data_IF_964988628877
#
_entry.id   IF_964988628877
#
_cell.length_a   1.000
_cell.length_b   1.000
_cell.length_c   1.000
_cell.angle_alpha   90.00
_cell.angle_beta   90.00
_cell.angle_gamma   90.00
#
_symmetry.space_group_name_H-M   'P 1'
#
loop_
_entity.id
_entity.type
_entity.pdbx_description
1 polymer ?
#
# COMPACT_ATOMS: atom_id res chain seq x y z
N UNK A 1 -17.46 10.33 4.21
CA UNK A 1 -18.12 8.94 4.27
C UNK A 1 -17.33 8.10 4.51
N UNK A 2 -16.50 7.37 5.20
CA UNK A 2 -15.43 6.21 4.99
C UNK A 2 -16.51 5.20 4.39
N UNK A 3 -15.48 4.20 3.61
CA UNK A 3 -15.64 3.39 2.60
C UNK A 3 -15.33 1.77 3.40
N UNK A 4 -14.17 1.90 3.93
CA UNK A 4 -13.61 0.99 4.27
C UNK A 4 -12.89 1.27 5.77
N UNK A 5 -13.23 -0.24 6.82
CA UNK A 5 -12.76 -0.25 7.83
C UNK A 5 -11.46 -1.43 8.01
N UNK A 6 -10.87 -1.10 8.07
CA UNK A 6 -9.90 -1.92 8.84
C UNK A 6 -9.77 -2.34 9.84
N UNK A 7 -9.63 -3.58 10.12
CA UNK A 7 -9.16 -4.01 11.56
C UNK A 7 -8.22 -4.92 11.45
N UNK A 8 -7.30 -4.49 12.98
CA UNK A 8 -6.64 -4.95 13.43
C UNK A 8 -6.82 -6.18 14.36
N UNK A 9 -6.54 -7.52 13.75
CA UNK A 9 -7.24 -8.72 14.62
C UNK A 9 -6.43 -8.93 15.93
N UNK A 10 -4.82 -8.54 16.03
CA UNK A 10 -4.36 -8.70 17.34
C UNK A 10 -3.10 -7.42 17.11
N UNK A 11 -2.50 -7.00 18.28
CA UNK A 11 -1.52 -5.93 18.26
C UNK A 11 -0.19 -6.47 17.10
N UNK A 12 0.02 -7.83 17.43
CA UNK A 12 1.42 -8.24 16.17
C UNK A 12 0.53 -9.21 14.90
N UNK A 13 -0.60 -8.02 14.36
CA UNK A 13 -1.24 -8.49 13.25
C UNK A 13 -0.03 -7.45 12.29
N UNK A 14 0.02 -8.22 11.24
CA UNK A 14 1.19 -8.06 10.26
C UNK A 14 1.11 -6.33 9.62
N UNK A 15 1.88 -5.87 9.28
CA UNK A 15 2.26 -4.60 8.88
C UNK A 15 2.43 -5.03 7.42
N UNK A 16 1.13 -3.85 6.50
CA UNK A 16 1.56 -3.80 5.25
C UNK A 16 1.77 -2.53 4.05
N UNK A 17 2.02 -1.82 5.91
CA UNK A 17 2.56 -0.18 5.63
C UNK A 17 3.83 -0.13 5.18
N UNK A 18 4.08 1.27 5.03
CA UNK A 18 5.57 1.51 5.50
C UNK A 18 6.61 1.91 7.13
N UNK A 19 5.30 1.36 7.66
CA UNK A 19 5.41 1.06 9.21
C UNK A 19 6.15 -0.26 9.33
N UNK A 20 7.20 -0.47 10.35
CA UNK A 20 6.99 -1.62 11.28
C UNK A 20 5.66 -1.71 12.17
N UNK A 21 5.49 -3.16 12.50
CA UNK A 21 4.48 -3.28 13.70
C UNK A 21 5.83 -3.74 14.97
N UNK A 22 6.03 -2.46 15.75
CA UNK A 22 6.61 -3.10 17.10
C UNK A 22 6.13 -3.55 17.99
N UNK A 23 4.74 -4.07 17.84
CA UNK A 23 4.32 -4.98 19.25
C UNK A 23 4.51 -6.22 18.96
N UNK A 24 5.28 -7.06 20.02
CA UNK A 24 5.15 -8.30 19.96
C UNK A 24 4.30 -9.60 20.93
N UNK A 25 3.71 -8.33 22.08
CA UNK A 25 2.93 -9.27 22.51
C UNK A 25 1.54 -9.30 22.29
N UNK A 26 1.00 -10.60 22.02
CA UNK A 26 -0.25 -11.18 21.85
C UNK A 26 -1.44 -10.45 22.49
N UNK A 27 -1.88 -9.70 21.53
CA UNK A 27 -3.78 -9.07 22.62
C UNK A 27 -4.69 -9.06 21.35
N UNK A 28 -5.61 -10.12 21.13
CA UNK A 28 -6.09 -10.22 20.28
C UNK A 28 -7.46 -9.52 20.66
N UNK A 29 -7.96 -9.04 19.37
CA UNK A 29 -9.26 -8.27 19.50
C UNK A 29 -10.40 -9.07 20.72
N UNK A 30 -10.88 -8.06 21.23
CA UNK A 30 -12.37 -9.06 22.05
C UNK A 30 -13.04 -9.45 21.44
N UNK A 31 -13.38 -10.76 21.00
CA UNK A 31 -14.92 -10.68 20.37
C UNK A 31 -15.74 -10.34 20.34
N UNK A 32 -16.38 -9.15 21.52
CA UNK A 32 -17.35 -8.76 21.42
C UNK A 32 -17.01 -7.28 20.76
N UNK A 33 -15.93 -6.86 20.66
CA UNK A 33 -15.49 -5.73 20.16
C UNK A 33 -15.11 -6.18 18.49
N UNK A 34 -15.09 -7.04 18.15
CA UNK A 34 -15.05 -7.50 16.45
C UNK A 34 -16.41 -7.96 16.24
N UNK A 35 -16.97 -8.33 17.27
CA UNK A 35 -18.58 -8.04 16.95
C UNK A 35 -18.92 -6.77 16.46
N UNK A 36 -18.96 -5.95 17.56
CA UNK A 36 -19.81 -4.52 17.17
C UNK A 36 -18.76 -4.06 15.96
N UNK A 37 -17.93 -4.24 16.15
CA UNK A 37 -17.32 -3.51 15.15
C UNK A 37 -17.53 -4.04 13.40
N UNK A 38 -18.01 -5.39 13.12
CA UNK A 38 -18.95 -6.12 11.84
C UNK A 38 -20.10 -5.14 12.09
N UNK A 39 -21.08 -4.82 12.99
CA UNK A 39 -22.26 -4.08 13.22
C UNK A 39 -22.16 -2.82 13.03
N UNK A 40 -20.91 -2.22 13.32
CA UNK A 40 -20.49 -1.10 12.79
C UNK A 40 -20.22 -0.68 10.95
N UNK A 41 -19.33 -1.67 10.56
CA UNK A 41 -19.33 -1.74 9.44
C UNK A 41 -20.53 -1.46 8.77
N UNK A 42 -21.12 -2.39 8.77
CA UNK A 42 -22.84 -2.80 8.37
C UNK A 42 -23.61 -1.77 8.44
N UNK A 43 -23.72 -1.00 9.59
CA UNK A 43 -24.53 0.40 9.32
C UNK A 43 -23.97 1.26 8.80
N UNK A 44 -22.66 1.70 8.53
CA UNK A 44 -22.02 2.72 7.82
C UNK A 44 -21.62 1.99 6.25
N UNK A 45 -22.22 0.89 5.79
CA UNK A 45 -21.99 0.76 4.76
C UNK A 45 -20.23 0.85 4.50
N UNK A 46 -20.01 0.07 4.89
CA UNK A 46 -18.15 -0.43 4.93
C UNK A 46 -17.48 -1.38 4.55
N UNK A 47 -16.76 -1.57 3.15
CA UNK A 47 -16.18 -2.68 3.06
C UNK A 47 -15.54 -3.06 4.72
N UNK A 48 -15.13 -4.12 4.68
CA UNK A 48 -14.31 -4.76 5.93
C UNK A 48 -12.32 -5.34 5.20
N UNK A 49 -11.90 -4.90 5.82
CA UNK A 49 -10.60 -5.58 5.62
C UNK A 49 -9.71 -5.96 6.90
N UNK A 50 -9.45 -7.14 6.98
CA UNK A 50 -8.96 -7.88 8.44
C UNK A 50 -7.60 -7.93 7.79
N UNK A 51 -6.94 -7.55 9.26
CA UNK A 51 -4.99 -7.81 9.30
C UNK A 51 -5.12 -8.83 10.67
N UNK A 52 -4.51 -9.99 9.89
CA UNK A 52 -4.07 -11.13 10.67
C UNK A 52 -3.02 -11.13 11.34
N UNK A 53 -2.74 -11.99 12.40
CA UNK A 53 -1.41 -11.72 13.16
C UNK A 53 -0.69 -13.39 12.44
N UNK A 54 0.20 -13.54 12.58
CA UNK A 54 1.47 -14.86 12.64
C UNK A 54 0.97 -16.31 13.20
N UNK A 55 -0.19 -16.07 13.89
CA UNK A 55 -0.94 -17.34 13.98
C UNK A 55 -1.99 -17.53 13.90
N UNK A 56 -2.42 -18.49 13.87
CA UNK A 56 -4.26 -19.45 13.40
C UNK A 56 -4.86 -18.48 14.50
N UNK A 57 -6.17 -18.02 14.31
CA UNK A 57 -7.23 -17.52 15.21
C UNK A 57 -8.10 -18.76 15.91
N UNK A 58 -8.37 -18.21 16.51
CA UNK A 58 -9.28 -19.30 18.11
C UNK A 58 -11.14 -19.88 16.69
N UNK A 59 -11.50 -21.11 17.06
CA UNK A 59 -12.51 -21.09 16.43
C UNK A 59 -13.84 -20.18 16.52
N UNK A 60 -13.93 -19.65 17.73
CA UNK A 60 -15.19 -18.68 17.64
C UNK A 60 -14.52 -17.47 16.63
N UNK A 61 -13.62 -16.70 16.46
CA UNK A 61 -12.99 -16.25 15.89
C UNK A 61 -13.15 -16.60 14.50
N UNK A 62 -12.97 -17.38 14.07
CA UNK A 62 -13.30 -17.88 12.65
C UNK A 62 -14.54 -18.32 12.19
N UNK A 63 -15.44 -18.41 13.16
CA UNK A 63 -17.03 -18.41 13.06
C UNK A 63 -17.80 -17.40 12.77
N UNK A 64 -16.78 -16.29 13.88
CA UNK A 64 -17.92 -14.55 13.27
C UNK A 64 -17.84 -13.95 12.15
N UNK A 65 -16.21 -14.39 11.46
CA UNK A 65 -15.02 -13.85 10.64
C UNK A 65 -16.05 -14.54 9.11
N UNK A 66 -16.74 -15.71 9.20
CA UNK A 66 -17.01 -16.33 8.37
C UNK A 66 -18.06 -16.45 7.83
N UNK A 67 -19.00 -15.19 8.48
CA UNK A 67 -20.00 -14.88 8.15
C UNK A 67 -19.99 -13.40 7.78
N UNK A 68 -19.14 -12.75 7.03
CA UNK A 68 -18.96 -11.51 6.88
C UNK A 68 -18.20 -11.17 5.92
N UNK A 69 -18.89 -10.48 4.72
CA UNK A 69 -17.74 -10.35 3.30
C UNK A 69 -16.44 -9.53 3.64
N UNK A 70 -15.36 -9.85 3.72
CA UNK A 70 -14.55 -8.90 3.54
C UNK A 70 -13.15 -9.25 3.05
N UNK A 71 -11.99 -8.68 3.16
CA UNK A 71 -10.77 -8.97 2.57
C UNK A 71 -9.80 -9.23 3.81
N UNK A 72 -9.27 -10.48 3.66
CA UNK A 72 -8.12 -10.62 4.34
C UNK A 72 -6.90 -10.00 3.95
N UNK A 73 -5.89 -9.89 4.57
CA UNK A 73 -4.53 -9.38 4.45
C UNK A 73 -3.97 -10.30 6.06
N UNK A 74 -2.66 -11.22 5.35
CA UNK A 74 -2.30 -12.19 5.96
C UNK A 74 -0.46 -12.45 6.04
N UNK A 75 -0.22 -12.64 7.11
CA UNK A 75 1.66 -12.79 6.84
C UNK A 75 1.80 -13.74 5.71
N UNK A 76 3.01 -14.47 5.54
CA UNK A 76 3.71 -15.07 4.60
C UNK A 76 3.30 -16.76 5.34
N UNK A 77 3.07 -17.05 6.40
CA UNK A 77 2.76 -18.28 7.37
C UNK A 77 1.47 -18.31 7.25
N UNK A 78 0.68 -17.64 6.78
CA UNK A 78 -1.23 -17.99 6.66
C UNK A 78 -1.18 -17.70 4.94
N UNK A 79 -0.23 -18.53 4.03
CA UNK A 79 -0.74 -17.70 2.90
C UNK A 79 -1.57 -18.71 2.05
N UNK A 80 -2.48 -19.60 2.53
CA UNK A 80 -3.52 -20.19 1.73
C UNK A 80 -4.29 -19.91 1.75
N UNK A 81 -5.00 -19.79 0.49
CA UNK A 81 -6.14 -19.44 0.60
C UNK A 81 -6.81 -17.58 0.89
N UNK A 82 -5.43 -16.71 0.93
CA UNK A 82 -5.68 -15.65 1.43
C UNK A 82 -6.46 -14.48 0.05
N UNK A 83 -6.55 -13.34 0.43
CA UNK A 83 -6.85 -12.48 -0.68
C UNK A 83 -5.61 -11.60 -0.90
N UNK A 84 -5.02 -11.11 0.26
CA UNK A 84 -3.38 -10.58 0.09
C UNK A 84 -3.04 -11.09 1.26
N UNK A 85 -1.40 -11.64 0.72
CA UNK A 85 -0.51 -11.93 1.61
C UNK A 85 1.08 -10.86 1.25
N UNK A 86 1.44 -10.59 2.63
CA UNK A 86 1.90 -9.96 2.84
C UNK A 86 3.78 -10.25 3.40
N UNK A 87 4.41 -9.90 2.55
CA UNK A 87 5.99 -10.28 2.61
C UNK A 87 6.37 -9.27 3.25
N UNK A 88 7.04 -9.33 4.53
CA UNK A 88 8.04 -8.60 5.60
C UNK A 88 9.53 -9.01 5.22
N UNK A 89 10.18 -9.29 4.48
CA UNK A 89 11.08 -9.57 3.79
C UNK A 89 10.65 -10.70 2.72
N UNK A 90 11.90 -10.06 1.25
CA UNK A 90 12.20 -10.37 -0.26
C UNK A 90 12.43 -11.82 0.24
N UNK A 91 12.76 -12.39 1.46
CA UNK A 91 13.91 -13.58 1.75
C UNK A 91 12.45 -14.51 2.01
N UNK A 92 11.41 -14.69 2.45
CA UNK A 92 10.57 -15.09 3.00
C UNK A 92 9.54 -15.90 1.79
N UNK A 93 9.32 -17.03 1.87
CA UNK A 93 8.87 -17.97 1.26
C UNK A 93 7.19 -18.22 1.23
N UNK A 94 6.79 -18.02 0.11
CA UNK A 94 4.96 -18.31 0.07
C UNK A 94 4.91 -20.00 -0.25
N UNK A 95 3.55 -19.87 0.22
CA UNK A 95 2.90 -21.25 -0.20
C UNK A 95 1.50 -21.01 -1.42
N UNK A 96 1.60 -21.32 -2.37
CA UNK A 96 0.69 -21.35 -3.31
C UNK A 96 1.07 -19.89 -4.34
N UNK A 97 -0.14 -19.38 -4.68
CA UNK A 97 0.53 -18.34 -5.64
C UNK A 97 -0.79 -17.39 -5.32
N UNK A 98 -0.60 -16.33 -4.33
CA UNK A 98 -1.63 -15.37 -3.83
C UNK A 98 -2.17 -14.69 -5.13
N UNK A 99 -3.62 -14.43 -5.38
CA UNK A 99 -3.66 -12.95 -5.84
C UNK A 99 -2.95 -11.89 -6.13
N UNK A 100 -3.23 -10.92 -4.91
CA UNK A 100 -2.20 -9.87 -4.14
C UNK A 100 -1.52 -10.55 -3.35
N UNK A 101 0.41 -9.86 -3.76
CA UNK A 101 1.30 -10.10 -3.13
C UNK A 101 2.02 -8.55 -2.65
N UNK A 102 2.12 -8.16 -1.49
CA UNK A 102 2.85 -7.24 -0.83
C UNK A 102 4.43 -7.74 -0.40
N UNK A 103 5.01 -6.97 -0.75
CA UNK A 103 6.49 -7.31 -0.59
C UNK A 103 7.17 -6.19 -0.22
N UNK A 104 7.32 -6.12 1.33
CA UNK A 104 7.72 -4.97 2.10
C UNK A 104 9.10 -5.50 2.57
N UNK A 105 10.29 -4.67 2.41
CA UNK A 105 11.81 -4.77 2.69
C UNK A 105 12.34 -3.41 2.59
N UNK A 106 13.49 -3.26 3.22
CA UNK A 106 14.26 -2.28 3.01
C UNK A 106 14.91 -1.66 1.43
N UNK A 107 14.87 -0.63 1.43
CA UNK A 107 15.44 0.01 -0.02
C UNK A 107 16.51 -0.69 -0.61
N UNK A 108 17.54 -1.38 0.29
CA UNK A 108 18.80 -1.99 -0.40
C UNK A 108 18.96 -3.21 -0.06
N UNK A 109 17.44 -3.77 0.35
CA UNK A 109 17.40 -5.43 0.06
C UNK A 109 16.61 -5.15 -1.50
N UNK A 110 15.30 -4.09 -1.35
CA UNK A 110 14.24 -4.30 -2.39
C UNK A 110 15.56 -4.11 -3.85
N UNK A 111 16.53 -3.37 -4.04
CA UNK A 111 17.02 -2.87 -5.06
C UNK A 111 18.36 -3.90 -5.44
N UNK A 112 18.60 -4.36 -4.13
CA UNK A 112 19.67 -5.51 -5.01
C UNK A 112 19.26 -6.85 -5.19
N UNK A 113 17.80 -7.31 -5.41
CA UNK A 113 16.83 -8.52 -5.13
C UNK A 113 16.39 -9.00 -6.23
N UNK A 114 16.50 -8.27 -7.69
CA UNK A 114 15.60 -8.00 -8.83
C UNK A 114 15.35 -9.47 -9.24
N UNK A 115 16.32 -10.51 -9.22
CA UNK A 115 15.82 -11.96 -9.88
C UNK A 115 14.93 -12.10 -8.80
N UNK A 116 14.87 -12.20 -7.34
CA UNK A 116 13.29 -12.56 -6.71
C UNK A 116 12.62 -11.70 -6.90
N UNK A 117 12.55 -10.56 -7.42
CA UNK A 117 11.40 -10.00 -7.39
C UNK A 117 10.41 -10.19 -9.39
N UNK A 118 11.90 -10.85 -10.19
CA UNK A 118 11.23 -11.23 -11.16
C UNK A 118 10.97 -12.81 -11.42
N UNK A 119 10.93 -13.45 -10.48
CA UNK A 119 10.21 -14.71 -9.84
C UNK A 119 8.71 -13.88 -9.96
N UNK A 120 8.91 -13.67 -8.69
CA UNK A 120 7.61 -13.20 -7.92
C UNK A 120 6.23 -12.75 -8.73
N UNK A 121 7.00 -11.52 -9.71
CA UNK A 121 6.20 -10.68 -10.74
C UNK A 121 5.75 -11.72 -11.59
N UNK A 122 6.74 -13.46 -12.11
CA UNK A 122 5.83 -14.07 -13.21
C UNK A 122 5.30 -15.17 -12.43
N UNK A 123 5.05 -15.00 -11.23
CA UNK A 123 4.65 -16.60 -10.51
C UNK A 123 3.30 -15.82 -10.17
N UNK A 124 3.13 -14.41 -9.57
CA UNK A 124 1.97 -13.95 -8.71
C UNK A 124 1.24 -13.34 -9.60
N UNK A 125 -0.03 -13.30 -9.53
CA UNK A 125 -0.92 -12.01 -10.29
C UNK A 125 -1.28 -10.38 -10.23
N UNK A 126 -0.67 -10.14 -9.18
CA UNK A 126 -0.66 -8.79 -8.72
C UNK A 126 0.69 -8.74 -7.75
N UNK A 127 1.38 -7.62 -7.58
CA UNK A 127 2.71 -7.77 -6.89
C UNK A 127 2.43 -6.29 -7.10
N UNK A 128 2.86 -6.03 -5.27
CA UNK A 128 3.23 -4.51 -5.10
C UNK A 128 4.21 -4.47 -3.76
N UNK A 129 5.48 -3.54 -4.71
CA UNK A 129 6.60 -3.22 -3.30
C UNK A 129 6.25 -1.88 -2.67
N UNK A 130 6.93 -1.90 -1.41
CA UNK A 130 6.16 -1.04 -0.05
C UNK A 130 7.96 -1.20 0.31
N UNK A 131 8.84 0.02 0.47
CA UNK A 131 9.82 0.24 1.27
C UNK A 131 9.72 0.41 2.38
N UNK A 132 10.38 0.02 3.71
CA UNK A 132 10.01 0.22 4.86
C UNK A 132 10.80 1.51 5.03
N UNK A 133 12.24 1.97 5.25
CA UNK A 133 13.08 2.50 5.04
C UNK A 133 13.22 4.07 4.12
N UNK A 134 12.42 4.75 3.66
CA UNK A 134 12.15 5.99 2.67
C UNK A 134 13.19 6.76 3.11
N UNK A 135 13.07 7.31 4.53
CA UNK A 135 13.96 8.30 5.05
C UNK A 135 15.27 8.23 5.26
N UNK A 136 15.59 7.09 5.28
CA UNK A 136 17.36 6.37 4.76
C UNK A 136 17.63 6.60 4.16
N UNK A 137 17.29 6.76 2.41
CA UNK A 137 17.81 6.16 1.52
C UNK A 137 18.62 7.67 0.96
N UNK A 138 19.85 7.55 0.81
CA UNK A 138 20.63 8.68 0.30
C UNK A 138 20.01 9.39 -0.81
N UNK A 139 20.86 10.66 -1.06
CA UNK A 139 20.39 11.31 -2.69
C UNK A 139 20.96 10.46 -3.97
N UNK A 140 22.55 10.21 -3.54
CA UNK A 140 23.29 9.31 -3.82
C UNK A 140 22.70 7.90 -4.90
N UNK A 141 22.27 7.48 -4.05
CA UNK A 141 21.44 5.73 -4.25
C UNK A 141 20.02 5.53 -4.83
N UNK A 142 19.13 6.65 -5.13
CA UNK A 142 18.28 7.09 -5.37
C UNK A 142 18.33 6.28 -6.92
N UNK A 143 19.20 6.16 -7.86
CA UNK A 143 19.45 5.89 -9.24
C UNK A 143 19.42 4.46 -9.09
N UNK A 144 19.84 4.26 -8.02
CA UNK A 144 19.51 2.32 -7.90
C UNK A 144 18.05 1.59 -8.18
N UNK A 145 17.22 2.77 -7.80
CA UNK A 145 15.92 2.73 -7.50
C UNK A 145 14.91 2.67 -9.01
N UNK A 146 15.82 3.91 -9.70
CA UNK A 146 15.27 4.00 -11.39
C UNK A 146 15.76 2.47 -12.28
N UNK A 147 17.45 2.11 -11.76
CA UNK A 147 17.53 0.83 -12.58
C UNK A 147 16.80 0.08 -12.05
N UNK A 148 16.45 -0.52 -11.43
CA UNK A 148 15.52 -1.40 -10.86
C UNK A 148 13.98 -1.19 -11.51
N UNK A 149 13.35 0.01 -11.71
CA UNK A 149 12.44 0.12 -12.03
C UNK A 149 12.66 -0.38 -13.73
N UNK A 150 13.57 0.25 -14.19
CA UNK A 150 13.90 0.25 -15.94
C UNK A 150 13.98 -1.40 -16.35
N UNK A 151 14.46 -2.26 -15.19
CA UNK A 151 14.83 -3.59 -14.97
C UNK A 151 13.70 -4.59 -15.16
N UNK A 152 12.51 -3.91 -14.22
CA UNK A 152 11.10 -4.31 -14.13
C UNK A 152 10.17 -4.34 -15.36
N UNK A 153 10.31 -3.13 -15.69
CA UNK A 153 9.34 -2.43 -16.89
C UNK A 153 10.09 -3.48 -18.34
N UNK A 154 11.39 -4.21 -18.28
CA UNK A 154 11.46 -5.09 -19.27
C UNK A 154 11.00 -5.92 -19.24
N UNK A 155 11.05 -6.98 -18.42
CA UNK A 155 10.45 -8.05 -18.04
C UNK A 155 8.98 -7.88 -18.24
N UNK A 156 8.20 -7.09 -17.80
CA UNK A 156 6.74 -6.31 -18.16
C UNK A 156 6.77 -6.25 -19.95
N UNK A 157 7.20 -5.85 -20.15
CA UNK A 157 6.71 -5.34 -21.51
C UNK A 157 7.11 -6.84 -22.61
N UNK A 158 8.18 -7.48 -22.54
CA UNK A 158 8.45 -9.01 -23.07
C UNK A 158 7.77 -9.75 -22.78
N UNK A 159 6.97 -9.70 -21.38
CA UNK A 159 5.73 -10.50 -21.39
C UNK A 159 4.65 -10.32 -21.91
N UNK A 160 3.83 -9.08 -21.92
CA UNK A 160 2.64 -8.76 -22.67
C UNK A 160 3.61 -9.06 -24.52
N UNK A 161 4.44 -8.62 -24.70
CA UNK A 161 4.50 -9.39 -26.34
C UNK A 161 4.16 -10.68 -26.22
N UNK A 162 4.77 -11.63 -25.15
CA UNK A 162 4.17 -13.06 -25.30
C UNK A 162 2.75 -13.23 -25.04
N UNK A 163 2.10 -12.35 -24.67
CA UNK A 163 0.44 -12.48 -24.42
C UNK A 163 0.72 -13.11 -22.87
N UNK A 164 1.29 -12.38 -21.84
CA UNK A 164 1.56 -12.59 -20.36
C UNK A 164 0.91 -11.68 -19.71
N UNK A 165 0.08 -11.65 -18.74
CA UNK A 165 -0.10 -10.38 -17.86
C UNK A 165 0.87 -10.61 -16.79
N UNK A 166 1.88 -9.43 -16.50
CA UNK A 166 1.88 -8.93 -15.01
C UNK A 166 1.49 -7.79 -14.32
N UNK A 167 1.23 -7.55 -13.55
CA UNK A 167 0.87 -6.33 -13.18
C UNK A 167 1.68 -6.63 -11.50
N UNK A 168 2.29 -4.99 -11.73
CA UNK A 168 2.77 -4.07 -10.23
C UNK A 168 1.90 -2.90 -10.12
N UNK A 169 1.50 -2.88 -8.93
CA UNK A 169 1.01 -1.54 -8.58
C UNK A 169 1.90 -0.66 -8.95
N UNK A 170 3.41 -0.46 -8.50
CA UNK A 170 4.51 0.84 -8.71
C UNK A 170 4.43 0.75 -10.15
N UNK A 171 4.14 0.08 -10.96
CA UNK A 171 3.67 0.59 -12.64
C UNK A 171 2.52 0.51 -13.42
N UNK A 172 2.39 -0.79 -13.50
CA UNK A 172 1.27 -1.01 -14.38
C UNK A 172 0.11 -0.39 -13.99
N UNK A 173 -0.40 -0.26 -12.69
CA UNK A 173 -1.71 0.69 -11.80
C UNK A 173 -1.93 1.89 -12.78
N UNK A 174 -0.51 2.64 -12.68
CA UNK A 174 -0.40 4.31 -13.81
C UNK A 174 -1.46 3.82 -15.04
N UNK A 175 -1.43 2.77 -15.49
CA UNK A 175 -1.71 2.40 -17.18
C UNK A 175 -3.00 2.66 -17.04
N UNK A 176 -4.11 2.43 -16.10
CA UNK A 176 -5.65 1.82 -15.86
C UNK A 176 -5.86 3.22 -15.15
N UNK A 177 -5.40 4.13 -14.52
CA UNK A 177 -5.81 5.07 -13.60
C UNK A 177 -5.92 6.27 -13.72
N UNK A 178 -6.81 7.01 -14.17
CA UNK A 178 -7.23 8.60 -14.06
C UNK A 178 -7.13 9.37 -13.47
N UNK A 179 -6.72 9.34 -12.13
CA UNK A 179 -6.92 10.07 -11.01
C UNK A 179 -5.63 9.30 -9.93
N UNK A 180 -4.95 9.88 -8.68
CA UNK A 180 -4.35 9.25 -7.61
C UNK A 180 -4.55 7.82 -7.13
N UNK A 181 -4.36 7.53 -6.99
CA UNK A 181 -4.87 6.03 -6.57
C UNK A 181 -4.01 5.83 -4.76
N UNK A 182 -4.55 7.14 -4.08
CA UNK A 182 -4.06 6.72 -2.62
C UNK A 182 -4.28 5.88 -1.74
N UNK A 183 -3.77 5.67 -0.53
CA UNK A 183 -4.74 4.58 0.53
C UNK A 183 -5.63 5.27 1.21
N UNK A 184 -5.96 6.97 1.06
CA UNK A 184 -7.05 7.37 1.29
C UNK A 184 -7.27 7.58 2.85
N UNK A 185 -6.49 7.15 3.94
CA UNK A 185 -6.12 6.71 5.06
C UNK A 185 -6.63 8.47 5.68
N UNK A 186 -7.46 8.45 6.76
CA UNK A 186 -8.40 9.12 7.39
C UNK A 186 -9.49 10.13 7.26
N UNK A 187 -9.63 9.65 5.26
CA UNK A 187 -10.59 10.59 4.67
C UNK A 187 -11.81 8.91 4.20
N UNK A 188 -11.73 8.25 3.67
CA UNK A 188 -12.02 7.50 3.12
C UNK A 188 -12.12 5.80 3.91
N UNK A 189 -10.96 5.68 4.44
CA UNK A 189 -10.26 4.46 5.26
C UNK A 189 -10.22 5.07 6.80
N UNK A 190 -10.67 4.08 7.73
CA UNK A 190 -10.15 4.41 8.76
C UNK A 190 -9.54 2.84 9.82
N UNK A 191 -8.68 2.87 11.14
CA UNK A 191 -8.65 1.81 11.46
C UNK A 191 -8.89 1.17 12.32
N UNK A 192 -9.46 0.12 12.95
CA UNK A 192 -9.98 -0.17 14.48
C UNK A 192 -8.89 -1.33 14.69
N UNK A 193 -8.42 -0.85 16.06
CA UNK A 193 -7.18 -1.48 16.35
C UNK A 193 -7.47 -2.71 17.84
N UNK A 194 -6.70 -3.41 18.09
CA UNK A 194 -7.51 -4.10 18.95
C UNK A 194 -7.99 -4.06 20.83
N UNK A 195 -7.72 -2.35 20.66
CA UNK A 195 -7.55 -2.11 21.96
C UNK A 195 -8.99 -1.08 21.91
N UNK A 196 -10.21 -1.56 21.17
CA UNK A 196 -11.59 -1.20 20.64
C UNK A 196 -11.37 0.78 20.14
N UNK A 197 -10.43 1.61 19.60
CA UNK A 197 -9.97 2.10 19.38
C UNK A 197 -10.08 2.65 17.77
N UNK A 198 -10.17 3.48 17.26
CA UNK A 198 -10.18 3.89 15.62
C UNK A 198 -8.60 4.91 15.27
N UNK A 199 -7.91 4.72 14.64
CA UNK A 199 -6.81 5.43 14.09
C UNK A 199 -6.85 5.43 12.69
N UNK A 200 -6.25 6.57 11.87
CA UNK A 200 -6.27 6.95 10.90
C UNK A 200 -5.43 6.42 10.14
N UNK A 201 -4.76 5.44 10.34
CA UNK A 201 -4.45 4.07 9.69
C UNK A 201 -3.19 3.23 10.59
N UNK A 202 -3.01 2.24 9.92
CA UNK A 202 -2.34 0.98 10.62
C UNK A 202 -0.70 1.52 11.64
N UNK A 203 -0.80 2.48 10.65
CA UNK A 203 1.23 2.97 11.22
C UNK A 203 0.39 4.23 12.33
N UNK A 204 -0.26 4.70 12.48
CA UNK A 204 -0.84 5.45 13.87
C UNK A 204 -0.64 5.12 14.64
N UNK A 205 -1.31 4.01 14.94
CA UNK A 205 -1.39 2.71 16.49
C UNK A 205 -0.22 2.45 16.13
N UNK A 206 0.48 1.75 15.48
CA UNK A 206 2.28 1.51 15.69
C UNK A 206 3.19 2.20 16.26
N UNK A 207 2.82 3.76 15.66
CA UNK A 207 3.90 4.94 16.20
C UNK A 207 3.16 5.18 17.40
N UNK A 208 2.12 5.67 17.89
CA UNK A 208 1.50 5.68 18.71
C UNK A 208 0.10 5.59 19.53
N UNK A 209 -0.17 4.79 20.17
CA UNK A 209 -0.98 4.32 20.83
C UNK A 209 -2.34 4.98 20.96
N UNK A 210 -2.02 6.50 22.10
CA UNK A 210 -2.57 7.44 22.11
C UNK A 210 -3.07 8.18 21.17
N UNK A 211 -2.84 8.20 19.73
CA UNK A 211 -3.32 9.23 18.63
C UNK A 211 -4.35 8.63 17.85
N UNK A 212 -5.23 7.79 19.18
CA UNK A 212 -6.53 7.76 18.26
C UNK A 212 -7.37 8.64 18.60
N UNK A 213 -8.45 8.70 17.08
CA UNK A 213 -9.85 9.27 16.37
C UNK A 213 -10.98 8.77 16.61
N UNK A 214 -10.91 8.04 17.91
CA UNK A 214 -12.53 7.87 18.63
C UNK A 214 -12.96 6.17 18.91
N UNK A 215 -13.88 5.79 18.75
CA UNK A 215 -14.07 4.42 19.72
C UNK A 215 -15.57 4.29 18.96
N UNK A 216 -15.66 2.85 19.04
CA UNK A 216 -17.02 2.55 18.62
C UNK A 216 -18.07 2.91 19.25
N UNK A 217 -18.48 3.39 20.01
CA UNK A 217 -19.28 3.76 21.01
C UNK A 217 -19.72 5.54 20.90
N UNK A 218 -18.43 6.25 20.94
CA UNK A 218 -18.65 7.81 20.68
C UNK A 218 -17.94 8.10 19.33
N UNK A 219 -18.06 7.27 18.36
CA UNK A 219 -17.41 7.35 17.07
C UNK A 219 -16.36 7.63 16.22
N UNK A 220 -16.44 8.27 15.59
CA UNK A 220 -14.81 8.90 15.06
C UNK A 220 -14.96 10.48 14.99
N UNK A 221 -13.94 10.88 15.59
CA UNK A 221 -13.59 12.28 15.49
C UNK A 221 -12.23 12.99 15.16
N UNK A 222 -11.52 13.19 13.73
CA UNK A 222 -11.11 13.88 13.25
C UNK A 222 -10.61 15.23 13.08
N UNK A 223 -9.34 16.02 14.33
CA UNK A 223 -9.10 17.26 13.92
C UNK A 223 -8.92 17.51 12.47
N UNK A 224 -9.48 18.06 12.18
CA UNK A 224 -8.63 19.20 10.71
C UNK A 224 -9.37 17.95 9.37
N UNK A 225 -10.10 17.22 9.61
CA UNK A 225 -10.32 16.00 8.58
C UNK A 225 -10.15 16.73 7.06
N UNK A 226 -10.38 18.04 6.83
CA UNK A 226 -10.04 17.66 5.42
C UNK A 226 -8.28 18.01 4.83
N UNK A 227 -7.63 17.88 5.79
CA UNK A 227 -6.43 17.77 5.42
C UNK A 227 -5.45 16.14 4.90
N UNK A 228 -7.00 15.43 5.52
CA UNK A 228 -6.67 13.84 4.66
C UNK A 228 -6.67 13.47 3.38
N UNK A 229 -7.25 15.08 2.57
CA UNK A 229 -8.41 15.13 1.32
C UNK A 229 -7.06 15.38 0.35
N UNK A 230 -7.00 14.42 -0.37
CA UNK A 230 -6.07 14.66 -1.82
C UNK A 230 -6.29 16.13 -2.76
N UNK A 231 -7.55 16.70 -2.41
CA UNK A 231 -7.54 18.29 -2.70
C UNK A 231 -7.06 19.17 -2.08
N UNK A 232 -6.74 19.28 -0.33
CA UNK A 232 -5.86 20.19 0.01
C UNK A 232 -4.38 19.74 0.37
N UNK A 233 -4.07 18.47 -0.96
CA UNK A 233 -2.60 18.76 -0.77
C UNK A 233 -1.59 19.50 -2.18
N UNK A 234 -1.17 20.36 -1.44
CA UNK A 234 -0.48 21.49 -2.47
C UNK A 234 0.15 20.80 -3.75
N UNK A 235 1.19 20.08 -3.39
CA UNK A 235 1.61 19.29 -4.36
C UNK A 235 1.41 17.98 -4.82
N UNK A 236 0.24 17.25 -4.15
CA UNK A 236 -0.10 16.16 -4.82
C UNK A 236 -1.11 15.82 -5.54
N UNK A 237 -2.55 17.57 -5.06
CA UNK A 237 -3.55 17.58 -5.76
C UNK A 237 -3.19 17.71 -7.50
N UNK A 238 -2.60 18.17 -7.88
CA UNK A 238 -1.71 18.37 -9.23
C UNK A 238 -0.81 17.15 -9.89
N UNK A 239 -0.16 16.12 -8.76
CA UNK A 239 0.49 15.33 -9.70
C UNK A 239 0.05 13.98 -10.50
N UNK A 240 0.94 14.01 -11.44
CA UNK A 240 0.40 12.67 -12.06
C UNK A 240 1.38 11.22 -11.57
N UNK A 241 1.44 11.30 -10.79
CA UNK A 241 2.16 9.85 -10.03
C UNK A 241 0.99 9.32 -9.39
N UNK A 242 -0.10 8.71 -10.56
CA UNK A 242 -1.44 7.93 -9.69
C UNK A 242 -0.99 7.16 -9.61
N UNK A 243 -0.50 5.95 -9.29
CA UNK A 243 0.37 5.18 -8.35
C UNK A 243 0.41 4.94 -6.67
N UNK A 244 1.45 6.72 -6.87
CA UNK A 244 1.66 6.93 -5.36
C UNK A 244 0.37 6.87 -4.15
N UNK A 245 0.69 6.06 -3.43
CA UNK A 245 -0.23 5.83 -2.46
C UNK A 245 -0.35 7.07 -1.06
N UNK A 246 0.39 8.38 -1.52
CA UNK A 246 0.17 9.55 -0.61
C UNK A 246 0.94 9.28 0.58
N UNK A 247 1.77 8.25 1.55
CA UNK A 247 1.79 7.82 3.08
C UNK A 247 1.11 9.25 3.69
N UNK A 248 0.67 9.16 4.46
CA UNK A 248 0.42 10.96 5.73
C UNK A 248 0.97 10.46 6.76
N UNK A 249 1.17 8.98 7.21
CA UNK A 249 2.04 8.89 8.20
C UNK A 249 3.55 9.33 8.24
N UNK A 250 3.84 8.54 6.90
CA UNK A 250 4.99 8.81 6.42
C UNK A 250 5.47 10.48 6.34
N UNK A 251 4.52 10.96 5.25
CA UNK A 251 4.71 12.81 5.38
C UNK A 251 4.87 13.46 6.55
N UNK A 252 3.70 13.04 7.84
CA UNK A 252 3.77 13.52 8.76
C UNK A 252 5.52 13.12 9.58
N UNK A 253 5.46 12.02 9.78
CA UNK A 253 6.70 11.49 10.71
C UNK A 253 8.02 12.34 9.70
N UNK A 254 8.35 12.70 8.50
CA UNK A 254 9.41 12.90 8.04
C UNK A 254 9.47 14.56 7.73
N UNK A 255 8.04 14.88 7.46
CA UNK A 255 7.79 16.64 7.42
C UNK A 255 7.05 17.18 8.48
N UNK A 256 6.70 16.79 9.26
CA UNK A 256 5.75 16.97 10.60
C UNK A 256 4.63 17.61 10.12
N UNK A 257 4.21 17.06 8.64
CA UNK A 257 3.14 17.82 7.65
C UNK A 257 2.44 16.41 7.18
N UNK A 258 1.06 16.79 7.57
CA UNK A 258 0.00 15.47 6.68
C UNK A 258 0.38 15.73 5.15
N UNK A 259 0.03 16.44 4.75
CA UNK A 259 0.03 17.41 3.13
C UNK A 259 1.77 17.34 2.40
N UNK A 260 2.77 17.38 2.84
CA UNK A 260 3.54 17.35 2.23
C UNK A 260 4.31 16.34 2.26
N UNK A 261 4.85 15.79 1.35
CA UNK A 261 5.49 14.56 1.47
C UNK A 261 7.24 14.62 0.94
N UNK A 262 7.78 13.75 1.54
CA UNK A 262 9.47 13.85 1.51
C UNK A 262 10.00 14.08 -0.10
N UNK A 263 11.28 14.47 0.04
CA UNK A 263 11.75 14.36 -1.02
C UNK A 263 12.03 13.14 -2.02
N UNK A 264 12.84 12.33 -1.01
CA UNK A 264 12.57 10.48 -1.54
C UNK A 264 11.25 9.74 -1.73
N UNK A 265 9.99 9.83 -0.99
CA UNK A 265 8.92 9.27 -1.63
C UNK A 265 8.50 9.79 -2.51
N UNK A 266 8.76 11.01 -3.02
CA UNK A 266 8.47 11.84 -4.20
C UNK A 266 9.17 11.35 -5.18
N UNK A 267 10.38 11.10 -5.47
CA UNK A 267 11.53 10.66 -6.29
C UNK A 267 11.32 9.25 -6.66
N UNK A 268 10.95 8.35 -5.66
CA UNK A 268 10.86 7.22 -5.76
C UNK A 268 9.32 7.00 -6.95
N UNK A 269 8.18 7.76 -6.57
CA UNK A 269 7.00 7.94 -7.46
C UNK A 269 7.23 7.85 -8.64
N UNK A 270 7.87 9.03 -9.01
CA UNK A 270 8.22 9.99 -10.34
C UNK A 270 8.77 8.62 -11.11
N UNK A 271 10.46 7.95 -10.70
CA UNK A 271 10.77 6.93 -11.55
C UNK A 271 9.74 5.83 -12.00
N UNK A 272 8.80 5.40 -10.68
CA UNK A 272 7.89 4.32 -11.26
C UNK A 272 6.60 4.76 -12.21
N UNK A 273 6.53 6.48 -12.21
CA UNK A 273 5.29 6.86 -13.16
C UNK A 273 6.48 7.10 -14.78
N UNK A 274 8.05 7.33 -14.34
CA UNK A 274 8.17 7.42 -15.97
C UNK A 274 8.41 6.07 -16.30
N UNK A 275 8.63 4.89 -15.53
CA UNK A 275 8.50 3.71 -15.67
C UNK A 275 7.52 2.95 -16.39
N UNK A 276 6.31 3.46 -16.02
CA UNK A 276 4.76 3.57 -17.04
C UNK A 276 4.62 4.03 -18.32
N UNK A 277 5.54 5.03 -18.24
CA UNK A 277 5.45 5.77 -19.61
C UNK A 277 6.28 5.16 -20.71
N UNK A 278 7.92 4.47 -19.94
CA UNK A 278 8.45 3.62 -21.25
C UNK A 278 8.13 2.83 -21.41
N UNK A 279 7.08 1.65 -20.34
CA UNK A 279 6.13 0.61 -20.94
C UNK A 279 5.70 0.83 -21.94
N UNK A 280 4.61 1.76 -21.81
CA UNK A 280 3.57 2.13 -22.36
C UNK A 280 4.27 2.18 -23.99
N UNK A 281 5.33 3.30 -24.24
CA UNK A 281 6.20 3.17 -25.47
C UNK A 281 6.48 1.82 -26.00
N UNK A 282 7.69 1.22 -25.01
CA UNK A 282 8.04 0.11 -25.30
C UNK A 282 7.17 -1.11 -26.29
N UNK A 283 5.94 -1.24 -25.33
CA UNK A 283 4.77 -2.27 -25.66
C UNK A 283 4.38 -1.88 -27.04
N UNK A 284 3.86 -0.49 -27.19
CA UNK A 284 3.40 0.14 -28.67
C UNK A 284 4.27 -0.48 -29.67
N UNK A 285 5.57 0.17 -29.53
CA UNK A 285 6.59 0.02 -30.75
C UNK A 285 6.76 -1.73 -31.52
N UNK A 286 6.03 -2.16 -30.54
CA UNK A 286 6.31 -3.78 -30.95
C UNK A 286 5.13 -3.92 -31.38
N UNK A 287 3.63 -3.29 -31.26
CA UNK A 287 2.56 -3.92 -31.74
C UNK A 287 1.41 -2.99 -31.17
N UNK A 288 0.03 -2.85 -31.48
CA UNK A 288 -1.05 -2.28 -31.43
C UNK A 288 -1.22 -3.24 -29.79
N UNK A 289 -0.89 -2.61 -29.15
CA UNK A 289 -1.35 -2.82 -27.29
C UNK A 289 -1.68 -1.51 -26.72
N UNK A 290 -2.65 -1.80 -25.74
CA UNK A 290 -3.07 -0.82 -25.08
C UNK A 290 -3.34 0.90 -25.76
N UNK A 291 -4.47 0.26 -27.09
CA UNK A 291 -4.73 1.46 -27.81
C UNK A 291 -5.39 2.36 -26.85
N UNK A 292 -5.68 3.62 -27.08
CA UNK A 292 -6.25 4.69 -26.24
C UNK A 292 -6.01 4.73 -24.69
N UNK A 293 -4.87 4.32 -24.10
CA UNK A 293 -4.70 4.58 -22.82
C UNK A 293 -3.12 5.36 -23.41
N UNK A 294 -3.32 6.74 -22.35
CA UNK A 294 -2.81 7.69 -22.67
C UNK A 294 -2.11 7.85 -21.01
N UNK A 295 -0.87 7.97 -21.00
CA UNK A 295 -0.23 8.79 -20.24
C UNK A 295 0.37 10.37 -20.25
N UNK A 296 -0.71 11.65 -20.09
CA UNK A 296 -0.25 12.96 -21.01
C UNK A 296 0.94 13.56 -20.07
N UNK A 297 1.68 14.35 -20.30
CA UNK A 297 2.77 15.16 -19.88
C UNK A 297 1.76 16.38 -19.11
N UNK A 298 1.99 16.81 -17.74
CA UNK A 298 1.38 18.03 -16.99
C UNK A 298 2.60 18.92 -16.99
N UNK A 299 1.54 19.75 -17.46
CA UNK A 299 2.34 21.03 -17.73
C UNK A 299 2.43 21.92 -16.20
N UNK A 300 3.39 21.22 -15.43
CA UNK A 300 3.54 21.72 -14.48
C UNK A 300 4.88 22.33 -13.51
N UNK A 301 5.39 22.82 -12.94
CA UNK A 301 6.99 23.38 -12.17
C UNK A 301 6.70 22.09 -11.34
N UNK A 302 7.47 21.11 -11.75
CA UNK A 302 7.76 20.09 -10.53
C UNK A 302 9.14 20.73 -10.18
N UNK A 303 9.66 20.73 -8.92
CA UNK A 303 10.69 21.01 -8.30
C UNK A 303 11.83 19.82 -8.46
N UNK A 304 10.97 18.67 -8.67
CA UNK A 304 11.90 17.22 -8.70
C UNK A 304 13.02 17.08 -9.55
N UNK A 305 11.91 17.06 -11.19
CA UNK A 305 12.33 17.15 -11.92
C UNK A 305 13.04 18.05 -12.70
N UNK A 306 13.15 19.15 -12.23
CA UNK A 306 14.28 20.24 -12.51
C UNK A 306 15.68 20.51 -11.72
N UNK A 307 16.09 19.66 -10.31
CA UNK A 307 16.94 19.59 -9.69
C UNK A 307 17.73 18.54 -10.60
N UNK A 308 17.16 17.25 -11.21
CA UNK A 308 17.29 16.36 -11.85
C UNK A 308 18.09 16.70 -13.02
N UNK A 309 17.84 17.90 -13.94
CA UNK A 309 18.76 18.37 -15.27
C UNK A 309 19.88 19.18 -14.50
#
# INVERSE_FOLDING_TARGET
MFHYLIILLDDTSTSYCHADNPFVERNLIPLDTLQKAFLYSLKSNMNVQLVYPDYELPSEYKDLIYDIEHTNIVPSSLSSDADVVVLNSIDERIEGTPVNLIIRDTYRNIVSSYEKLASFLTTNAHVSIVIKDIEHIKEADLSDYETLINNIETIIADSVIKGKAIQISNITDRLTLSKMNNCNAGWRSITLAPNGRFYICPSFYYDDPKSSVGNLEDGISIKNEHLYKLSYAPLCSICDCYQCKRCIWLNKRLTNEINTPSRQQCVLSHYERNGSKKLLDDIRLKGEYLNGVDIPSIGYLDPIEIINK
#
